data_IF_043530460913
#
_entry.id   IF_043530460913
#
_cell.length_a   1.000
_cell.length_b   1.000
_cell.length_c   1.000
_cell.angle_alpha   90.00
_cell.angle_beta   90.00
_cell.angle_gamma   90.00
#
_symmetry.space_group_name_H-M   'P 1'
#
loop_
_entity.id
_entity.type
_entity.pdbx_description
1 polymer ?
#
# COMPACT_ATOMS: atom_id res chain seq x y z
N UNK A 1 64.13 -24.15 -56.27
CA UNK A 1 64.50 -23.07 -55.33
C UNK A 1 63.03 -23.02 -54.65
N UNK A 2 62.86 -23.68 -53.30
CA UNK A 2 61.59 -23.29 -52.69
C UNK A 2 60.98 -22.21 -51.72
N UNK A 3 60.05 -21.29 -52.40
CA UNK A 3 59.46 -20.26 -52.09
C UNK A 3 58.31 -20.64 -50.70
N UNK A 4 58.55 -20.28 -49.66
CA UNK A 4 58.00 -20.57 -48.24
C UNK A 4 57.24 -19.67 -48.32
N UNK A 5 55.50 -19.34 -48.39
CA UNK A 5 54.51 -18.44 -48.42
C UNK A 5 54.13 -18.73 -46.89
N UNK A 6 54.04 -17.43 -45.81
CA UNK A 6 53.76 -17.44 -44.42
C UNK A 6 52.57 -17.29 -44.10
N UNK A 7 51.30 -17.69 -43.83
CA UNK A 7 50.09 -17.05 -43.00
C UNK A 7 49.87 -15.76 -42.33
N UNK A 8 50.13 -14.74 -41.79
CA UNK A 8 49.63 -13.87 -40.95
C UNK A 8 48.19 -14.67 -40.32
N UNK A 9 48.18 -14.70 -38.95
CA UNK A 9 47.37 -14.61 -37.78
C UNK A 9 47.03 -13.71 -37.46
N UNK A 10 45.66 -13.29 -37.93
CA UNK A 10 44.88 -11.93 -36.40
C UNK A 10 44.79 -12.60 -35.53
N UNK A 11 44.98 -11.80 -34.46
CA UNK A 11 44.61 -11.98 -33.28
C UNK A 11 43.62 -10.94 -32.91
N UNK A 12 41.92 -11.60 -32.91
CA UNK A 12 41.39 -10.71 -32.29
C UNK A 12 40.92 -10.97 -31.11
N UNK A 13 41.25 -9.68 -30.55
CA UNK A 13 41.51 -9.27 -29.08
C UNK A 13 40.44 -8.83 -28.38
N UNK A 14 39.14 -10.21 -27.63
CA UNK A 14 38.28 -10.00 -27.53
C UNK A 14 37.87 -8.99 -25.85
N UNK A 15 37.43 -7.83 -26.60
CA UNK A 15 37.44 -6.96 -24.69
C UNK A 15 36.13 -7.64 -24.27
N UNK A 16 36.42 -7.99 -23.47
CA UNK A 16 35.42 -8.70 -22.25
C UNK A 16 35.36 -7.31 -21.45
N UNK A 17 33.73 -6.60 -22.31
CA UNK A 17 33.00 -5.79 -21.40
C UNK A 17 32.40 -6.31 -20.06
N UNK A 18 32.80 -5.60 -19.09
CA UNK A 18 32.14 -6.10 -18.07
C UNK A 18 31.25 -5.28 -17.62
N UNK A 19 29.93 -5.67 -17.92
CA UNK A 19 28.55 -5.24 -17.50
C UNK A 19 28.37 -5.59 -15.69
N UNK A 20 28.99 -4.59 -15.08
CA UNK A 20 28.56 -4.22 -13.83
C UNK A 20 27.38 -4.02 -13.61
N UNK A 21 26.67 -5.53 -13.79
CA UNK A 21 25.26 -5.30 -13.48
C UNK A 21 24.66 -5.62 -11.68
N UNK A 22 24.94 -3.75 -11.65
CA UNK A 22 24.03 -3.56 -10.19
C UNK A 22 23.34 -4.23 -9.68
N UNK A 23 22.62 -5.79 -10.02
CA UNK A 23 21.59 -5.90 -8.71
C UNK A 23 21.64 -5.88 -7.52
N UNK A 24 21.03 -4.64 -7.29
CA UNK A 24 21.28 -4.07 -6.11
C UNK A 24 20.79 -5.82 -5.13
N UNK A 25 21.85 -6.28 -4.22
CA UNK A 25 21.29 -7.74 -3.63
C UNK A 25 19.84 -7.69 -2.59
N UNK A 26 19.30 -8.20 -2.63
CA UNK A 26 18.22 -8.71 -1.84
C UNK A 26 18.82 -8.72 -0.47
N UNK A 27 18.40 -7.88 0.66
CA UNK A 27 18.79 -7.67 2.27
C UNK A 27 17.90 -8.80 2.70
N UNK A 28 17.44 -10.03 3.03
CA UNK A 28 16.54 -10.83 3.48
C UNK A 28 16.11 -9.99 4.96
N UNK A 29 17.41 -9.86 5.90
CA UNK A 29 17.08 -9.03 7.24
C UNK A 29 16.19 -7.41 7.32
N UNK A 30 16.44 -6.85 5.98
CA UNK A 30 15.82 -5.90 5.57
C UNK A 30 14.51 -6.33 4.92
N UNK A 31 13.60 -7.34 5.67
CA UNK A 31 12.67 -7.58 3.93
C UNK A 31 11.47 -6.73 4.47
N UNK A 32 11.25 -6.27 5.67
CA UNK A 32 10.00 -5.66 5.61
C UNK A 32 10.32 -3.86 5.38
N UNK A 33 11.63 -3.45 5.43
CA UNK A 33 11.72 -2.07 4.95
C UNK A 33 10.72 -0.76 5.06
N UNK A 34 10.23 -0.33 4.30
CA UNK A 34 8.84 0.81 4.67
C UNK A 34 7.90 0.26 5.30
N UNK A 35 7.57 -1.15 5.51
CA UNK A 35 6.48 -1.40 6.48
C UNK A 35 6.95 -1.31 7.87
N UNK A 36 8.37 -1.34 8.36
CA UNK A 36 8.73 -1.01 9.87
C UNK A 36 7.57 0.00 10.41
N UNK A 37 7.22 1.00 9.75
CA UNK A 37 6.77 1.97 9.83
C UNK A 37 5.23 2.13 9.53
N UNK A 38 5.10 1.16 10.03
CA UNK A 38 3.22 1.09 8.89
C UNK A 38 2.19 2.20 9.74
N UNK A 39 2.29 2.97 10.44
CA UNK A 39 1.48 3.79 11.28
C UNK A 39 0.43 4.66 10.42
N UNK A 40 1.37 5.38 9.25
CA UNK A 40 0.82 5.99 8.59
C UNK A 40 -0.23 5.47 7.91
N UNK A 41 -0.73 3.95 7.53
CA UNK A 41 -1.93 3.15 7.09
C UNK A 41 -2.18 2.09 8.15
N UNK A 42 -2.29 2.59 9.93
CA UNK A 42 -3.22 1.75 10.60
C UNK A 42 -4.67 2.36 10.73
N UNK A 43 -5.59 1.91 10.90
CA UNK A 43 -6.88 1.92 11.18
C UNK A 43 -6.88 2.39 12.64
N UNK A 44 -8.07 2.95 13.01
CA UNK A 44 -8.07 3.45 14.44
C UNK A 44 -8.90 2.37 15.13
N UNK A 45 -9.27 1.43 15.10
CA UNK A 45 -9.84 0.45 15.19
C UNK A 45 -8.37 -0.90 15.55
N UNK A 46 -7.65 -1.00 14.87
CA UNK A 46 -6.20 -2.11 14.67
C UNK A 46 -5.32 -1.18 16.20
N UNK A 47 -5.17 -2.24 16.97
CA UNK A 47 -4.39 -2.05 18.13
C UNK A 47 -3.28 -2.44 18.29
N UNK A 48 -2.71 -3.29 17.09
CA UNK A 48 -1.16 -3.63 17.30
C UNK A 48 -0.97 -3.96 16.01
N UNK A 49 -0.37 -3.38 14.68
CA UNK A 49 0.08 -3.76 13.47
C UNK A 49 1.85 -3.72 13.50
N UNK A 50 2.13 -5.15 13.79
CA UNK A 50 3.42 -4.93 13.61
C UNK A 50 4.47 -5.93 12.16
N UNK A 51 5.43 -5.13 11.98
CA UNK A 51 6.17 -5.85 10.77
C UNK A 51 7.08 -6.72 11.33
N UNK A 52 7.28 -7.97 10.94
CA UNK A 52 8.67 -8.38 11.12
C UNK A 52 9.26 -9.95 10.48
N UNK A 53 10.37 -9.85 9.96
CA UNK A 53 10.92 -10.58 9.37
C UNK A 53 10.63 -12.24 10.23
N UNK A 54 10.45 -13.01 8.86
CA UNK A 54 10.23 -14.11 9.35
C UNK A 54 10.42 -15.25 8.17
N UNK A 55 11.73 -16.05 8.03
CA UNK A 55 12.00 -16.72 7.18
C UNK A 55 12.27 -16.12 5.88
N UNK A 56 13.18 -14.71 5.90
CA UNK A 56 13.33 -13.81 5.35
C UNK A 56 11.95 -13.43 4.48
N UNK A 57 10.67 -13.37 4.89
CA UNK A 57 9.80 -12.54 4.43
C UNK A 57 9.56 -11.51 5.27
N UNK A 58 8.67 -10.49 4.92
CA UNK A 58 7.96 -9.71 5.84
C UNK A 58 6.30 -10.21 6.42
N UNK A 59 6.10 -10.35 7.38
CA UNK A 59 4.87 -11.22 7.59
C UNK A 59 4.36 -9.65 8.53
N UNK A 60 3.14 -9.58 8.78
CA UNK A 60 2.41 -8.06 9.70
C UNK A 60 1.58 -8.79 10.58
N UNK A 61 1.47 -8.99 11.46
CA UNK A 61 0.85 -9.06 12.92
C UNK A 61 -0.16 -8.30 13.08
N UNK A 62 -1.49 -8.49 12.52
CA UNK A 62 -2.40 -7.70 13.06
C UNK A 62 -3.21 -7.53 14.20
N UNK A 63 -3.70 -7.19 15.12
CA UNK A 63 -4.71 -6.93 16.04
C UNK A 63 -5.97 -5.67 15.86
N UNK A 64 -7.13 -6.58 15.98
CA UNK A 64 -7.78 -5.43 15.96
C UNK A 64 -9.39 -5.47 16.78
N UNK A 65 -9.91 -4.36 17.24
CA UNK A 65 -10.93 -4.11 18.22
C UNK A 65 -12.23 -5.20 17.35
N UNK A 66 -12.51 -4.98 16.41
CA UNK A 66 -13.68 -5.56 15.66
C UNK A 66 -12.99 -6.00 13.96
N UNK A 67 -14.47 -6.52 13.72
CA UNK A 67 -14.23 -7.47 12.62
C UNK A 67 -14.08 -6.50 11.30
N UNK A 68 -14.56 -5.10 11.23
CA UNK A 68 -14.45 -4.25 10.34
C UNK A 68 -12.96 -3.55 10.45
N UNK A 69 -12.50 -3.45 11.46
CA UNK A 69 -11.30 -2.30 11.36
C UNK A 69 -10.38 -3.39 11.04
N UNK A 70 -10.73 -4.92 11.28
CA UNK A 70 -9.67 -6.17 10.52
C UNK A 70 -9.95 -5.76 9.30
N UNK A 71 -10.40 -6.22 8.73
CA UNK A 71 -11.09 -6.10 6.93
C UNK A 71 -10.58 -4.83 6.67
N UNK A 72 -10.77 -3.66 6.60
CA UNK A 72 -10.49 -2.52 6.40
C UNK A 72 -8.65 -2.65 6.50
N UNK A 73 -7.81 -3.08 7.31
CA UNK A 73 -6.66 -2.79 7.64
C UNK A 73 -6.43 -4.11 6.33
N UNK A 74 -6.57 -5.35 6.58
CA UNK A 74 -6.43 -6.36 5.31
C UNK A 74 -6.50 -5.84 4.13
N UNK A 75 -7.67 -4.92 3.59
CA UNK A 75 -7.55 -4.29 2.38
C UNK A 75 -6.79 -3.68 1.64
N UNK A 76 -6.25 -2.84 3.19
CA UNK A 76 -4.88 -1.73 3.42
C UNK A 76 -3.79 -2.46 2.54
N UNK A 77 -3.43 -3.51 3.69
CA UNK A 77 -2.43 -4.20 2.93
C UNK A 77 -2.39 -4.95 1.88
N UNK A 78 -3.14 -5.44 1.52
CA UNK A 78 -3.52 -6.13 0.39
C UNK A 78 -3.40 -5.13 -1.04
N UNK A 79 -3.21 -3.70 -0.82
CA UNK A 79 -3.23 -3.22 -1.96
C UNK A 79 -2.05 -2.54 -1.86
N UNK A 80 -1.01 -2.39 -0.89
CA UNK A 80 0.36 -2.49 -0.34
C UNK A 80 0.80 -3.47 -0.80
N UNK A 81 0.71 -4.34 -1.18
CA UNK A 81 1.62 -5.87 -1.50
C UNK A 81 1.50 -5.42 -3.11
N UNK A 82 0.31 -5.08 -3.88
CA UNK A 82 -0.13 -5.47 -5.11
C UNK A 82 0.77 -3.84 -5.53
N UNK A 83 0.73 -3.03 -5.32
CA UNK A 83 1.41 -1.82 -5.60
C UNK A 83 2.73 -1.88 -5.15
N UNK A 84 3.26 -2.43 -3.83
CA UNK A 84 5.02 -2.43 -3.86
C UNK A 84 5.42 -4.28 -4.36
N UNK A 85 5.13 -4.85 -4.83
CA UNK A 85 5.34 -6.58 -5.02
C UNK A 85 4.85 -6.71 -6.19
N UNK A 86 3.84 -6.43 -6.51
CA UNK A 86 2.95 -6.86 -8.06
C UNK A 86 2.77 -8.12 -7.79
N UNK A 87 2.30 -7.98 -6.72
CA UNK A 87 1.88 -9.95 -6.22
C UNK A 87 0.84 -9.39 -4.89
N UNK A 88 -0.12 -10.55 -4.99
CA UNK A 88 -1.12 -10.76 -3.66
C UNK A 88 -0.02 -11.20 -2.26
N UNK A 89 -0.61 -10.80 -0.96
CA UNK A 89 -0.56 -10.91 0.03
C UNK A 89 -1.26 -12.49 1.07
N UNK A 90 -0.54 -13.26 1.45
CA UNK A 90 -1.27 -14.33 1.79
C UNK A 90 -1.99 -14.09 3.12
N UNK A 91 -2.99 -13.80 3.60
CA UNK A 91 -3.91 -13.35 4.69
C UNK A 91 -3.69 -15.28 5.34
N UNK A 92 -3.57 -14.82 6.63
CA UNK A 92 -4.39 -16.11 7.61
C UNK A 92 -4.75 -15.46 8.87
N UNK A 93 -6.04 -15.67 8.91
CA UNK A 93 -6.70 -14.90 9.51
C UNK A 93 -7.03 -16.02 11.00
N UNK A 94 -7.03 -14.98 12.41
CA UNK A 94 -7.28 -15.79 14.18
C UNK A 94 -8.42 -15.28 14.39
N UNK A 95 -9.58 -15.95 14.90
CA UNK A 95 -10.25 -15.28 16.03
C UNK A 95 -9.82 -14.98 17.49
N UNK A 96 -9.31 -15.61 17.76
CA UNK A 96 -8.86 -15.63 19.24
C UNK A 96 -7.55 -15.23 19.48
N UNK A 97 -6.68 -13.98 19.80
CA UNK A 97 -7.49 -12.37 19.36
C UNK A 97 -8.04 -12.32 18.43
N UNK A 98 -8.70 -11.57 18.03
CA UNK A 98 -9.53 -11.08 16.38
C UNK A 98 -8.15 -10.58 15.48
N UNK A 99 -7.36 -11.39 14.70
CA UNK A 99 -6.28 -11.02 14.42
C UNK A 99 -5.94 -11.72 13.23
N UNK A 100 -5.07 -11.23 12.18
CA UNK A 100 -4.88 -11.06 11.13
C UNK A 100 -3.16 -11.56 10.85
N UNK A 101 -2.64 -12.53 10.50
CA UNK A 101 -0.98 -12.57 9.80
C UNK A 101 -1.31 -12.38 8.43
N UNK A 102 -0.29 -11.63 7.91
CA UNK A 102 -0.42 -11.08 6.56
C UNK A 102 1.05 -11.37 6.13
N UNK A 103 1.06 -12.20 5.35
CA UNK A 103 2.64 -12.79 5.05
C UNK A 103 2.94 -12.42 3.26
N UNK A 104 4.02 -11.32 3.30
CA UNK A 104 4.34 -10.36 2.12
C UNK A 104 4.81 -11.72 0.90
N UNK A 105 5.04 -11.16 -0.38
CA UNK A 105 5.40 -12.54 -1.32
C UNK A 105 6.77 -12.47 -1.19
N UNK A 106 7.84 -13.28 -1.45
CA UNK A 106 9.06 -13.51 -1.62
C UNK A 106 9.37 -12.75 -2.75
N UNK A 107 10.38 -11.95 -2.31
CA UNK A 107 11.49 -11.25 -2.96
C UNK A 107 10.69 -9.51 -3.38
N UNK A 108 9.87 -9.26 -2.35
CA UNK A 108 9.52 -8.10 -2.31
C UNK A 108 10.04 -6.76 -2.17
N UNK A 109 10.24 -5.88 -2.84
CA UNK A 109 11.07 -4.63 -3.24
C UNK A 109 11.06 -3.51 -2.08
N UNK A 110 10.32 -4.11 -0.73
CA UNK A 110 10.11 -3.03 0.36
C UNK A 110 11.10 -2.63 1.16
N UNK A 111 12.57 -3.12 0.67
CA UNK A 111 13.76 -2.97 1.51
C UNK A 111 14.46 -1.47 0.87
N UNK A 112 13.87 -1.25 0.05
CA UNK A 112 14.49 0.26 -0.45
C UNK A 112 14.22 1.41 0.50
N UNK A 113 15.18 1.87 0.48
CA UNK A 113 15.58 3.36 1.12
C UNK A 113 14.20 4.46 0.80
N UNK A 114 13.65 4.58 0.28
CA UNK A 114 12.25 5.28 -0.14
C UNK A 114 10.74 5.12 0.59
N UNK A 115 10.58 6.11 1.26
CA UNK A 115 9.46 6.15 1.69
C UNK A 115 8.41 5.50 1.16
N UNK A 116 7.68 4.17 2.14
CA UNK A 116 6.57 3.39 1.24
C UNK A 116 5.34 4.13 1.40
N UNK A 117 5.22 4.83 1.90
CA UNK A 117 3.71 5.76 1.78
C UNK A 117 4.01 7.37 2.07
N UNK A 118 4.48 8.11 1.48
CA UNK A 118 4.77 9.24 0.64
C UNK A 118 3.08 9.78 0.96
N UNK A 119 3.58 11.24 2.04
CA UNK A 119 1.77 11.78 2.34
C UNK A 119 1.98 12.97 1.41
N UNK A 120 0.56 12.67 0.46
CA UNK A 120 0.03 13.69 -0.56
C UNK A 120 -0.81 14.45 0.00
N UNK A 121 -1.46 15.26 -0.95
CA UNK A 121 -2.56 16.15 -0.60
C UNK A 121 -3.24 16.80 -1.90
N UNK A 122 -4.06 16.69 -2.55
CA UNK A 122 -4.72 17.02 -4.00
C UNK A 122 -6.21 17.35 -3.03
N UNK A 123 -6.52 18.31 -5.07
CA UNK A 123 -7.74 18.23 -5.11
C UNK A 123 -9.24 17.34 -5.23
N UNK A 124 -9.78 16.63 -4.46
CA UNK A 124 -10.81 15.75 -4.95
C UNK A 124 -11.85 15.45 -5.70
N UNK A 125 -12.42 14.53 -6.75
CA UNK A 125 -13.49 14.67 -7.07
C UNK A 125 -14.68 13.58 -5.95
N UNK A 126 -15.08 14.26 -5.28
CA UNK A 126 -15.80 13.35 -4.13
C UNK A 126 -16.64 13.03 -4.99
N UNK A 127 -16.84 11.89 -4.87
CA UNK A 127 -18.42 10.83 -5.35
C UNK A 127 -19.07 11.09 -3.65
N UNK A 128 -20.61 11.15 -3.86
CA UNK A 128 -21.16 10.51 -2.07
C UNK A 128 -21.06 9.35 -2.15
N UNK A 129 -20.45 9.22 -1.08
CA UNK A 129 -20.74 7.42 -0.21
C UNK A 129 -22.12 7.55 0.23
N UNK A 130 -22.57 6.60 0.02
CA UNK A 130 -23.52 5.95 0.26
C UNK A 130 -24.12 5.94 1.98
N UNK A 131 -25.03 6.93 2.16
CA UNK A 131 -25.54 7.02 3.55
C UNK A 131 -26.70 5.64 3.98
N UNK A 132 -26.08 5.06 5.47
CA UNK A 132 -26.38 3.81 5.55
C UNK A 132 -28.37 4.18 5.82
N UNK A 133 -29.45 3.02 5.04
CA UNK A 133 -30.57 3.18 5.79
C UNK A 133 -30.73 3.32 7.11
N UNK A 134 -30.07 2.59 7.66
CA UNK A 134 -30.34 2.12 9.57
C UNK A 134 -29.82 3.55 9.98
N UNK A 135 -28.36 4.26 9.06
CA UNK A 135 -27.84 5.32 10.38
C UNK A 135 -28.71 6.49 10.33
N UNK A 136 -29.66 6.50 8.90
CA UNK A 136 -30.55 7.49 8.61
C UNK A 136 -31.81 7.68 9.58
N UNK A 137 -32.22 6.40 9.79
CA UNK A 137 -33.78 6.07 10.41
C UNK A 137 -33.15 6.25 11.97
N UNK A 138 -31.75 5.97 12.13
CA UNK A 138 -31.50 6.25 13.97
C UNK A 138 -30.78 7.96 13.74
N UNK A 139 -31.34 8.45 12.98
CA UNK A 139 -30.44 9.76 13.11
C UNK A 139 -29.21 10.18 13.43
N UNK A 140 -27.91 8.32 13.16
CA UNK A 140 -26.42 9.36 13.09
C UNK A 140 -26.16 10.03 12.01
N UNK A 141 -25.04 11.43 13.04
CA UNK A 141 -24.56 11.79 12.02
C UNK A 141 -22.91 11.92 12.91
N UNK A 142 -22.05 12.37 11.19
CA UNK A 142 -20.50 12.80 11.96
C UNK A 142 -19.78 12.59 11.32
N UNK A 143 -18.26 12.99 11.46
CA UNK A 143 -17.33 13.19 10.61
C UNK A 143 -16.43 12.04 10.73
N UNK A 144 -15.83 11.38 9.46
CA UNK A 144 -15.45 10.76 9.46
C UNK A 144 -13.98 11.21 9.17
N UNK A 145 -12.79 10.93 9.25
CA UNK A 145 -11.39 11.27 8.58
C UNK A 145 -10.75 9.96 8.82
N UNK A 146 -10.80 9.69 6.79
CA UNK A 146 -10.10 8.48 6.79
C UNK A 146 -8.26 8.92 6.23
N UNK A 147 -7.57 7.44 6.16
CA UNK A 147 -6.49 7.63 5.43
C UNK A 147 -6.43 6.69 4.46
N UNK A 148 -6.42 7.43 2.70
CA UNK A 148 -7.08 6.70 1.82
C UNK A 148 -5.33 6.28 1.00
N UNK A 149 -5.22 5.24 0.56
CA UNK A 149 -4.23 5.54 -0.15
C UNK A 149 -4.64 5.49 -1.30
N UNK A 150 -3.89 5.64 -2.16
CA UNK A 150 -4.13 6.65 -3.95
C UNK A 150 -3.24 5.86 -5.12
N UNK A 151 -3.47 5.34 -5.88
CA UNK A 151 -2.10 4.81 -7.13
C UNK A 151 -1.31 5.62 -7.82
N UNK A 152 -0.81 5.68 -8.24
CA UNK A 152 -0.42 6.61 -9.34
C UNK A 152 -1.01 7.29 -10.13
N UNK A 153 -2.14 6.74 -10.74
CA UNK A 153 -3.30 7.10 -11.47
C UNK A 153 -4.28 8.33 -10.65
N UNK A 154 -4.37 8.21 -9.39
CA UNK A 154 -5.16 9.00 -8.73
C UNK A 154 -6.03 8.85 -7.84
N UNK A 155 -6.42 7.21 -8.31
CA UNK A 155 -7.27 6.37 -7.76
C UNK A 155 -7.14 5.71 -6.35
N UNK A 156 -8.48 5.94 -5.44
CA UNK A 156 -8.32 5.50 -4.12
C UNK A 156 -8.21 3.92 -4.29
N UNK A 157 -7.44 2.77 -3.44
CA UNK A 157 -7.18 1.40 -3.84
C UNK A 157 -7.50 0.70 -2.63
N UNK A 158 -7.40 1.94 -1.26
CA UNK A 158 -8.07 1.35 -0.18
C UNK A 158 -7.66 2.52 0.85
N UNK A 159 -8.13 2.08 2.19
CA UNK A 159 -8.93 3.19 3.08
C UNK A 159 -9.10 2.62 4.43
N UNK A 160 -8.37 3.25 5.09
CA UNK A 160 -8.56 2.78 6.99
C UNK A 160 -9.01 4.50 7.28
N UNK A 161 -9.51 3.88 8.58
CA UNK A 161 -10.19 4.96 9.18
C UNK A 161 -9.41 5.80 10.39
N UNK A 162 -8.99 6.73 9.93
CA UNK A 162 -7.87 7.70 11.04
C UNK A 162 -8.95 8.04 12.65
N UNK A 163 -9.78 9.06 12.28
CA UNK A 163 -10.59 8.88 13.34
C UNK A 163 -11.99 8.44 13.36
N UNK A 164 -12.40 8.52 14.13
CA UNK A 164 -14.01 7.74 13.56
C UNK A 164 -15.29 8.39 13.81
N UNK A 165 -16.11 8.56 13.23
CA UNK A 165 -17.52 9.94 13.37
C UNK A 165 -18.14 9.10 14.76
N UNK A 166 -17.45 8.08 15.52
CA UNK A 166 -18.36 7.94 16.52
C UNK A 166 -19.74 6.53 16.24
N UNK A 167 -19.50 6.22 14.82
CA UNK A 167 -20.52 4.97 14.32
C UNK A 167 -20.04 4.38 13.18
N UNK A 168 -19.52 2.93 14.10
CA UNK A 168 -18.90 2.27 13.06
C UNK A 168 -19.93 1.87 11.58
N UNK A 169 -21.32 1.93 12.07
CA UNK A 169 -22.15 2.14 10.62
C UNK A 169 -21.29 3.05 9.60
N UNK A 170 -20.90 4.17 9.85
CA UNK A 170 -20.66 5.46 8.80
C UNK A 170 -19.06 5.57 8.52
N UNK A 171 -18.65 4.69 9.46
CA UNK A 171 -16.91 4.72 9.44
C UNK A 171 -16.83 3.68 7.96
N UNK A 172 -17.34 2.74 7.93
CA UNK A 172 -17.28 1.83 6.87
C UNK A 172 -18.58 2.26 5.44
N UNK A 173 -19.42 3.11 5.81
CA UNK A 173 -19.80 3.39 4.68
C UNK A 173 -18.60 4.85 3.75
N UNK A 174 -18.04 5.21 5.05
CA UNK A 174 -17.13 6.51 4.84
C UNK A 174 -15.82 5.90 3.87
N UNK A 175 -15.29 4.47 4.31
CA UNK A 175 -14.09 4.05 3.86
C UNK A 175 -14.99 3.04 2.41
N UNK A 176 -16.08 2.73 2.40
CA UNK A 176 -16.28 2.53 1.23
C UNK A 176 -16.75 3.40 0.08
N UNK A 177 -17.38 4.56 0.53
CA UNK A 177 -17.59 5.33 -0.37
C UNK A 177 -16.23 5.91 -1.08
N UNK A 178 -15.66 6.63 -0.24
CA UNK A 178 -14.32 7.03 -0.66
C UNK A 178 -13.22 6.47 -1.72
N UNK A 179 -13.55 5.17 -1.78
CA UNK A 179 -12.90 3.98 -3.40
C UNK A 179 -13.54 4.57 -4.54
N UNK A 180 -14.08 5.23 -4.40
CA UNK A 180 -15.14 5.59 -5.97
C UNK A 180 -14.41 7.35 -6.15
N UNK A 181 -13.50 7.42 -5.18
CA UNK A 181 -13.07 9.17 -5.32
C UNK A 181 -11.92 8.48 -6.60
N UNK A 182 -11.68 10.08 -7.15
CA UNK A 182 -10.42 10.38 -7.74
C UNK A 182 -9.99 11.56 -7.39
N UNK A 183 -8.62 11.61 -7.51
CA UNK A 183 -7.95 12.63 -7.29
C UNK A 183 -7.98 14.04 -8.69
N UNK A 184 -8.45 14.54 -8.35
CA UNK A 184 -8.34 15.79 -9.62
C UNK A 184 -6.39 16.16 -9.74
N UNK A 185 -5.96 16.06 -10.75
CA UNK A 185 -4.85 16.18 -11.00
C UNK A 185 -4.62 17.35 -11.56
N UNK A 186 -3.55 18.46 -11.88
CA UNK A 186 -2.92 19.08 -12.99
C UNK A 186 -2.40 18.14 -13.88
N UNK A 187 -2.47 18.40 -15.35
CA UNK A 187 -0.85 18.09 -16.04
C UNK A 187 0.66 18.39 -15.95
N UNK A 188 0.46 19.26 -14.86
CA UNK A 188 1.68 20.29 -14.98
C UNK A 188 2.09 19.48 -13.18
N UNK A 189 1.50 18.92 -12.82
CA UNK A 189 1.76 18.11 -11.37
C UNK A 189 2.62 17.06 -11.98
N UNK A 190 3.96 17.17 -10.93
CA UNK A 190 4.81 15.46 -10.66
C UNK A 190 4.07 14.87 -10.67
N UNK A 191 4.37 13.06 -11.85
CA UNK A 191 3.79 11.98 -11.59
C UNK A 191 3.57 11.84 -9.60
N UNK A 192 2.39 11.28 -9.54
CA UNK A 192 2.17 10.44 -8.05
C UNK A 192 2.94 9.43 -8.12
N UNK A 193 3.94 8.82 -6.84
CA UNK A 193 4.50 7.74 -6.33
C UNK A 193 3.22 6.44 -6.91
N UNK A 194 3.78 5.17 -6.72
CA UNK A 194 3.24 4.07 -7.52
C UNK A 194 2.26 3.72 -6.24
N UNK A 195 2.54 4.32 -5.03
CA UNK A 195 1.49 5.02 -3.72
C UNK A 195 1.65 5.64 -2.91
N UNK A 196 0.29 6.67 -2.36
CA UNK A 196 0.59 7.59 -1.61
C UNK A 196 -0.10 8.17 -0.94
N UNK A 197 -0.53 8.09 0.62
CA UNK A 197 -1.16 8.06 1.59
C UNK A 197 -1.92 9.66 1.68
N UNK A 198 -3.63 9.52 1.87
CA UNK A 198 -3.73 11.09 1.90
C UNK A 198 -4.96 11.28 2.57
N UNK A 199 -4.85 11.98 3.76
CA UNK A 199 -6.26 12.40 4.60
C UNK A 199 -7.33 12.88 3.55
N UNK A 200 -8.39 12.20 3.73
CA UNK A 200 -9.43 12.25 3.26
C UNK A 200 -10.62 12.63 4.30
N UNK A 201 -11.40 13.86 4.54
CA UNK A 201 -12.95 14.02 5.58
C UNK A 201 -14.02 13.74 4.95
N UNK A 202 -14.91 12.76 5.48
CA UNK A 202 -16.34 12.08 4.85
C UNK A 202 -17.08 12.94 6.20
N UNK A 203 -17.99 13.68 5.74
CA UNK A 203 -19.63 14.47 6.30
C UNK A 203 -20.76 13.54 6.22
N UNK A 204 -21.07 13.34 7.23
CA UNK A 204 -22.77 12.52 7.02
C UNK A 204 -23.35 13.44 8.36
N UNK A 205 -24.20 14.20 7.22
CA UNK A 205 -25.19 15.39 7.86
C UNK A 205 -26.96 15.19 7.33
N UNK A 206 -27.84 14.92 8.29
CA UNK A 206 -29.17 14.61 7.66
C UNK A 206 -29.59 16.26 7.48
N UNK A 207 -30.01 17.19 6.54
CA UNK A 207 -30.90 17.80 6.17
C UNK A 207 -31.96 17.88 6.91
N UNK A 208 -32.40 18.33 7.84
CA UNK A 208 -33.36 18.79 8.16
C UNK A 208 -34.49 19.44 7.30
#
# INVERSE_FOLDING_TARGET
MIRTWMPWALALGALLGSFDSSAQRYNAAAACGGLTDATSIQDVGVTALQARVQQGRCTLHVVAVDVDALARQQRMLEAVSMAACKAAVEPQPSAQPLSLELRMPARCPLSSKTTLFPAASGNWKPGIPEYPATAVRDGLQGKVRLRALVNENGRVVAAVVRVSSGHAVLDTAAAKGVRSWTMQRDVQQPALPAMSVMEVPVTFALNE
#
